data_IF_694934167996
#
_entry.id   IF_694934167996
#
_cell.length_a   1.000
_cell.length_b   1.000
_cell.length_c   1.000
_cell.angle_alpha   90.00
_cell.angle_beta   90.00
_cell.angle_gamma   90.00
#
_symmetry.space_group_name_H-M   'P 1'
#
loop_
_entity.id
_entity.type
_entity.pdbx_description
1 polymer ?
#
# COMPACT_ATOMS: atom_id res chain seq x y z
N UNK A 1 -21.24 -5.99 15.99
CA UNK A 1 -20.04 -5.79 15.94
C UNK A 1 -19.21 -5.97 15.16
N UNK A 2 -18.45 -5.60 14.70
CA UNK A 2 -17.05 -6.17 13.74
C UNK A 2 -15.99 -6.19 14.57
N UNK A 3 -14.63 -6.56 13.74
CA UNK A 3 -13.24 -6.37 14.39
C UNK A 3 -12.99 -5.90 12.82
N UNK A 4 -11.29 -5.54 13.38
CA UNK A 4 -10.45 -5.62 12.22
C UNK A 4 -9.17 -6.63 12.75
N UNK A 5 -8.14 -7.22 11.81
CA UNK A 5 -7.28 -8.38 12.14
C UNK A 5 -6.72 -8.57 11.23
N UNK A 6 -5.45 -9.12 11.37
CA UNK A 6 -4.46 -9.57 10.38
C UNK A 6 -4.66 -10.54 9.91
N UNK A 7 -4.77 -10.92 8.38
CA UNK A 7 -4.44 -12.56 8.15
C UNK A 7 -3.82 -13.78 8.61
N UNK A 8 -4.15 -14.86 9.15
CA UNK A 8 -3.72 -15.35 10.27
C UNK A 8 -2.53 -15.80 9.50
N UNK A 9 -0.96 -15.68 10.08
CA UNK A 9 0.14 -16.02 9.88
C UNK A 9 1.30 -15.40 8.50
N UNK A 10 0.04 -14.53 8.02
CA UNK A 10 0.73 -13.47 7.31
C UNK A 10 1.87 -12.83 8.27
N UNK A 11 2.76 -12.62 7.20
CA UNK A 11 4.07 -12.07 8.09
C UNK A 11 4.31 -10.27 7.58
N UNK A 12 3.76 -10.04 6.50
CA UNK A 12 4.10 -8.94 5.93
C UNK A 12 2.25 -8.32 5.28
N UNK A 13 2.26 -7.09 5.01
CA UNK A 13 0.98 -6.22 4.79
C UNK A 13 0.97 -5.93 2.84
N UNK A 14 0.13 -6.25 2.44
CA UNK A 14 0.12 -5.55 0.73
C UNK A 14 -0.82 -4.68 0.86
N UNK A 15 -0.85 -3.51 0.20
CA UNK A 15 -1.96 -2.42 -0.06
C UNK A 15 -1.28 -1.18 -0.49
N UNK A 16 -2.35 -0.44 -0.99
CA UNK A 16 -2.44 0.53 -1.85
C UNK A 16 -1.52 2.39 -1.17
N UNK A 17 -0.64 3.01 -1.47
CA UNK A 17 0.49 3.88 -1.42
C UNK A 17 -0.03 5.05 -2.34
N UNK A 18 -0.47 6.20 -1.52
CA UNK A 18 -0.99 7.58 -2.07
C UNK A 18 0.57 8.29 -1.95
N UNK A 19 0.89 8.67 -3.59
CA UNK A 19 2.18 9.51 -3.26
C UNK A 19 1.56 10.85 -3.26
N UNK A 20 2.41 11.50 -2.28
CA UNK A 20 2.63 13.08 -2.68
C UNK A 20 3.75 13.95 -3.11
N UNK A 21 3.42 14.45 -4.22
CA UNK A 21 4.13 15.31 -4.98
C UNK A 21 4.42 16.86 -4.87
N UNK A 22 5.43 17.81 -5.17
CA UNK A 22 5.09 19.05 -5.73
C UNK A 22 5.51 19.35 -6.82
N UNK A 23 4.60 20.36 -7.68
CA UNK A 23 5.19 20.40 -8.77
C UNK A 23 5.54 22.23 -9.05
N UNK A 24 6.01 22.35 -7.74
CA UNK A 24 6.50 23.95 -7.98
C UNK A 24 7.40 24.36 -6.88
N UNK A 25 8.09 24.86 -6.61
CA UNK A 25 8.54 25.33 -5.21
C UNK A 25 8.50 26.86 -4.52
N UNK A 26 7.31 26.97 -4.92
CA UNK A 26 6.46 28.45 -4.29
C UNK A 26 6.43 28.24 -2.71
N UNK A 27 6.75 29.24 -2.16
CA UNK A 27 6.63 29.09 -0.42
C UNK A 27 5.28 28.67 -0.43
N UNK A 28 4.27 28.37 -0.94
CA UNK A 28 2.93 27.83 -0.16
C UNK A 28 2.95 26.83 -0.34
N UNK A 29 3.35 26.00 -1.39
CA UNK A 29 3.44 24.62 -2.08
C UNK A 29 4.15 23.72 -0.97
N UNK A 30 5.29 24.46 -0.75
CA UNK A 30 6.21 23.88 0.48
C UNK A 30 5.70 24.58 1.81
N UNK A 31 4.93 25.19 2.13
CA UNK A 31 4.05 24.86 3.54
C UNK A 31 3.27 24.15 3.49
N UNK A 32 2.53 23.76 2.47
CA UNK A 32 1.38 22.92 2.53
C UNK A 32 2.49 21.20 3.07
N UNK A 33 2.85 20.54 1.87
CA UNK A 33 3.90 19.98 2.08
C UNK A 33 4.49 19.41 3.65
N UNK A 34 5.20 20.65 3.78
CA UNK A 34 5.65 20.91 5.38
C UNK A 34 4.72 20.81 6.38
N UNK A 35 3.72 21.06 6.26
CA UNK A 35 2.62 20.70 7.42
C UNK A 35 1.77 19.67 7.43
N UNK A 36 1.89 19.00 6.28
CA UNK A 36 1.38 17.55 6.25
C UNK A 36 2.39 16.54 6.42
N UNK A 37 3.93 16.49 6.43
CA UNK A 37 4.84 16.28 7.12
C UNK A 37 5.13 16.45 8.47
N UNK A 38 4.69 16.99 8.98
CA UNK A 38 4.96 17.65 10.77
C UNK A 38 4.42 16.41 11.56
N UNK A 39 4.24 16.90 12.86
CA UNK A 39 3.86 16.15 14.03
C UNK A 39 2.62 16.47 13.93
N UNK A 40 2.13 17.87 13.86
CA UNK A 40 0.85 18.48 13.55
C UNK A 40 -0.19 18.19 12.69
N UNK A 41 0.29 17.94 11.62
CA UNK A 41 0.05 17.29 10.05
C UNK A 41 -0.73 15.78 10.57
N UNK A 42 0.44 15.09 11.17
CA UNK A 42 -0.17 13.67 11.47
C UNK A 42 -0.98 13.51 12.61
N UNK A 43 -0.74 14.65 13.64
CA UNK A 43 -1.85 14.12 14.68
C UNK A 43 -3.45 14.71 14.09
N UNK A 44 -3.36 15.84 13.22
CA UNK A 44 -4.65 16.16 12.49
C UNK A 44 -4.74 15.10 11.88
N UNK A 45 -4.22 14.27 10.91
CA UNK A 45 -4.42 13.18 9.84
C UNK A 45 -5.57 12.37 10.88
N UNK A 46 -4.34 11.54 12.19
CA UNK A 46 -4.75 10.68 12.72
C UNK A 46 -6.65 10.96 13.51
N UNK A 47 -6.85 12.35 13.61
CA UNK A 47 -8.31 12.75 14.26
C UNK A 47 -8.95 13.08 12.80
N UNK A 48 -9.13 13.23 11.46
CA UNK A 48 -9.93 13.09 10.47
C UNK A 48 -9.98 11.90 9.67
N UNK A 49 -8.99 10.59 10.21
CA UNK A 49 -9.27 9.51 10.12
C UNK A 49 -9.10 9.17 8.29
N UNK A 50 -9.99 8.47 7.39
CA UNK A 50 -9.69 8.32 6.48
C UNK A 50 -8.82 6.69 6.47
N UNK A 51 -7.88 6.96 6.85
CA UNK A 51 -6.96 5.63 7.00
C UNK A 51 -5.72 5.88 7.05
N UNK A 52 -4.74 5.49 7.26
CA UNK A 52 -3.20 4.79 7.79
C UNK A 52 -2.28 6.53 7.47
N UNK A 53 -1.68 7.19 8.41
CA UNK A 53 -0.48 8.12 7.78
C UNK A 53 1.01 6.96 7.90
N UNK A 54 1.61 7.54 6.66
CA UNK A 54 2.81 7.35 6.76
C UNK A 54 4.05 7.97 7.76
N UNK A 55 3.14 8.63 8.37
CA UNK A 55 3.84 9.62 9.97
C UNK A 55 3.83 8.84 11.34
N UNK A 56 4.85 8.35 11.26
CA UNK A 56 4.70 7.41 12.68
C UNK A 56 3.92 8.27 14.17
N UNK A 57 4.49 9.51 13.95
CA UNK A 57 3.72 10.56 14.69
C UNK A 57 2.56 10.66 15.02
N UNK A 58 1.25 9.46 13.80
CA UNK A 58 -0.06 9.70 13.91
C UNK A 58 -0.26 9.07 14.99
N UNK A 59 0.35 7.66 15.01
CA UNK A 59 0.21 6.88 16.24
C UNK A 59 -0.28 6.76 17.61
N UNK A 60 -0.21 7.85 18.23
CA UNK A 60 -0.98 7.93 19.45
C UNK A 60 -1.95 9.18 19.44
N UNK A 61 -2.31 9.24 18.13
CA UNK A 61 -3.70 10.76 17.69
C UNK A 61 -4.33 9.54 17.45
N UNK A 62 -5.01 8.48 17.06
CA UNK A 62 -5.40 7.76 16.11
C UNK A 62 -6.74 7.08 17.34
N UNK A 63 -8.21 7.84 17.50
CA UNK A 63 -9.04 7.24 18.16
C UNK A 63 -10.07 6.81 17.81
N UNK A 64 -9.95 6.18 16.36
CA UNK A 64 -10.91 4.75 15.75
C UNK A 64 -10.07 3.63 16.00
N UNK A 65 -10.84 2.81 16.68
CA UNK A 65 -10.33 1.22 17.14
C UNK A 65 -9.93 0.23 16.17
N UNK A 66 -10.96 1.07 14.81
CA UNK A 66 -10.15 0.15 13.51
C UNK A 66 -9.10 0.21 13.08
N UNK A 67 -8.67 1.71 13.11
CA UNK A 67 -7.57 2.46 13.06
C UNK A 67 -6.23 2.05 13.11
N UNK A 68 -6.18 2.24 14.79
CA UNK A 68 -5.38 1.64 15.85
C UNK A 68 -5.03 0.30 15.71
N UNK A 69 -5.90 -0.70 15.35
CA UNK A 69 -5.60 -2.13 15.54
C UNK A 69 -5.07 -1.96 13.55
N UNK A 70 -5.47 -1.26 12.92
CA UNK A 70 -4.95 -1.46 11.11
C UNK A 70 -3.56 -0.90 11.37
N UNK A 71 -3.01 -0.02 12.22
CA UNK A 71 -1.88 0.69 12.57
C UNK A 71 -0.86 0.09 13.15
N UNK A 72 -1.25 -0.91 14.12
CA UNK A 72 -0.40 -1.81 14.89
C UNK A 72 0.04 -2.99 14.05
N UNK A 73 -1.39 -3.98 13.13
CA UNK A 73 -0.87 -4.41 11.94
C UNK A 73 0.49 -3.88 10.89
N UNK A 74 -0.05 -2.66 10.51
CA UNK A 74 1.08 -1.93 9.88
C UNK A 74 2.33 -1.89 10.26
N UNK A 75 2.59 -1.30 11.76
CA UNK A 75 3.60 -1.27 12.42
C UNK A 75 4.40 -2.43 12.82
N UNK A 76 3.96 -3.96 12.60
CA UNK A 76 4.45 -4.94 13.35
C UNK A 76 4.76 -5.91 12.15
N UNK A 77 4.70 -5.67 10.85
CA UNK A 77 4.49 -6.47 9.62
C UNK A 77 5.81 -6.32 9.47
N UNK A 78 7.01 -7.39 8.97
CA UNK A 78 7.93 -7.47 8.28
C UNK A 78 8.23 -6.81 7.34
N UNK A 79 7.28 -6.53 6.05
CA UNK A 79 7.23 -5.86 5.02
C UNK A 79 6.11 -5.24 4.62
N UNK A 80 6.14 -4.19 4.12
CA UNK A 80 4.48 -3.64 3.31
C UNK A 80 4.99 -3.43 1.78
N UNK A 81 4.96 -4.24 1.04
CA UNK A 81 4.11 -4.45 -0.72
C UNK A 81 3.50 -3.77 -1.01
N UNK A 82 3.46 -2.31 -1.85
CA UNK A 82 2.91 -1.17 -2.20
C UNK A 82 2.25 -2.19 -3.76
N UNK A 83 0.70 -2.18 -4.33
CA UNK A 83 -0.08 -3.10 -5.17
C UNK A 83 -0.29 -2.20 -5.84
N UNK A 84 0.69 -2.87 -6.87
CA UNK A 84 1.28 -1.79 -8.25
C UNK A 84 1.11 -2.18 -9.18
N UNK A 85 0.51 -3.61 -9.64
CA UNK A 85 0.44 -4.93 -10.35
C UNK A 85 -0.50 -4.18 -11.45
N UNK A 86 -1.55 -3.50 -11.69
CA UNK A 86 -2.06 -2.27 -12.20
C UNK A 86 -1.47 -1.46 -13.26
N UNK A 87 -0.82 -0.69 -12.42
CA UNK A 87 0.14 -0.08 -12.99
C UNK A 87 1.12 0.04 -14.03
N UNK A 88 1.71 -0.87 -13.83
CA UNK A 88 2.96 -1.86 -14.57
C UNK A 88 2.14 -2.02 -16.14
N UNK A 89 2.94 -1.46 -17.32
CA UNK A 89 2.06 -1.03 -18.35
C UNK A 89 2.24 -2.63 -19.08
N UNK A 90 1.78 -2.45 -20.29
CA UNK A 90 2.07 -3.88 -21.55
C UNK A 90 0.77 -5.08 -20.79
N UNK A 91 0.11 -4.89 -19.84
CA UNK A 91 -1.13 -6.04 -19.36
C UNK A 91 -0.38 -6.53 -18.33
N UNK A 92 0.32 -5.99 -17.55
CA UNK A 92 1.07 -7.30 -16.80
C UNK A 92 -0.25 -7.34 -15.36
N UNK A 93 -1.37 -6.18 -15.17
CA UNK A 93 -2.39 -6.35 -14.13
C UNK A 93 -3.18 -7.62 -14.69
N UNK A 94 -3.49 -7.94 -16.11
CA UNK A 94 -4.23 -9.12 -16.37
C UNK A 94 -3.95 -10.63 -16.20
N UNK A 95 -2.35 -10.31 -16.85
CA UNK A 95 -1.36 -11.26 -16.37
C UNK A 95 -1.05 -12.10 -15.03
N UNK A 96 -0.98 -11.16 -14.23
CA UNK A 96 -0.62 -11.59 -12.34
C UNK A 96 -2.31 -12.07 -12.06
N UNK A 97 -2.86 -11.11 -13.02
CA UNK A 97 -4.81 -11.74 -12.21
C UNK A 97 -5.12 -13.67 -12.84
N UNK A 98 -4.49 -13.52 -14.05
CA UNK A 98 -5.05 -14.88 -14.77
C UNK A 98 -3.71 -16.29 -13.97
N UNK A 99 -2.62 -15.60 -13.75
CA UNK A 99 -1.70 -16.64 -12.65
C UNK A 99 -2.36 -16.76 -11.80
N UNK A 100 -2.83 -16.37 -10.81
CA UNK A 100 -3.74 -16.23 -9.90
C UNK A 100 -4.75 -17.10 -10.03
N UNK A 101 -5.57 -16.79 -10.75
CA UNK A 101 -6.79 -17.81 -11.22
C UNK A 101 -6.41 -18.90 -11.42
N UNK A 102 -5.68 -19.27 -12.50
CA UNK A 102 -4.88 -20.72 -13.21
C UNK A 102 -4.43 -21.27 -11.94
N UNK A 103 -3.34 -20.86 -10.70
CA UNK A 103 -3.44 -21.65 -9.75
C UNK A 103 -4.40 -21.81 -9.04
N UNK A 104 -5.06 -21.19 -8.52
CA UNK A 104 -6.45 -21.34 -7.39
C UNK A 104 -7.04 -22.56 -8.18
N UNK A 105 -7.23 -22.64 -9.59
CA UNK A 105 -7.67 -23.79 -10.08
C UNK A 105 -7.01 -25.09 -10.59
N UNK A 106 -5.94 -25.39 -10.15
CA UNK A 106 -4.52 -25.99 -10.38
C UNK A 106 -3.99 -26.05 -11.22
N UNK A 107 -3.51 -25.49 -11.74
CA UNK A 107 -2.62 -24.99 -12.82
C UNK A 107 -1.30 -25.19 -11.86
N UNK A 108 0.00 -25.45 -12.70
CA UNK A 108 1.20 -25.65 -12.22
C UNK A 108 1.22 -24.40 -11.75
N UNK A 109 2.10 -24.14 -10.51
CA UNK A 109 3.07 -22.42 -10.06
C UNK A 109 3.78 -22.14 -10.78
N UNK A 110 5.00 -22.66 -11.02
CA UNK A 110 6.05 -22.38 -11.84
C UNK A 110 5.67 -21.83 -13.37
N UNK A 111 4.91 -22.51 -13.96
CA UNK A 111 4.22 -21.73 -15.12
C UNK A 111 3.37 -21.01 -15.31
N UNK A 112 2.47 -21.24 -13.87
CA UNK A 112 2.06 -19.52 -13.93
C UNK A 112 2.81 -18.19 -13.84
N UNK A 113 3.40 -18.81 -13.03
CA UNK A 113 4.25 -17.40 -11.94
C UNK A 113 5.75 -16.99 -13.41
N UNK A 114 6.47 -18.11 -14.30
CA UNK A 114 6.91 -17.52 -15.61
C UNK A 114 6.22 -17.16 -16.43
N UNK A 115 4.93 -17.29 -16.57
CA UNK A 115 3.65 -16.23 -17.69
C UNK A 115 3.82 -14.83 -17.46
N UNK A 116 3.35 -14.97 -16.13
CA UNK A 116 3.07 -13.11 -15.33
C UNK A 116 4.32 -12.77 -15.47
N UNK A 117 5.78 -13.44 -15.13
CA UNK A 117 7.02 -12.64 -15.06
C UNK A 117 7.88 -12.15 -16.75
N UNK A 118 7.49 -12.95 -17.38
CA UNK A 118 7.03 -12.54 -18.56
C UNK A 118 6.97 -11.44 -19.09
N UNK A 119 5.63 -10.98 -19.25
CA UNK A 119 4.54 -10.14 -19.39
C UNK A 119 5.42 -8.77 -18.61
N UNK A 120 5.69 -9.11 -16.94
CA UNK A 120 6.31 -8.13 -16.66
C UNK A 120 7.46 -7.77 -17.01
N UNK A 121 8.66 -8.65 -17.29
CA UNK A 121 9.60 -8.13 -17.66
C UNK A 121 9.73 -7.13 -19.29
N UNK A 122 8.61 -8.01 -20.31
CA UNK A 122 8.80 -7.05 -21.46
C UNK A 122 8.30 -5.70 -21.38
N UNK A 123 6.65 -5.54 -20.08
CA UNK A 123 6.27 -4.02 -19.94
C UNK A 123 7.04 -3.38 -19.07
N UNK A 124 8.33 -3.69 -18.34
CA UNK A 124 9.24 -2.58 -17.51
C UNK A 124 10.87 -2.68 -18.23
N UNK A 125 10.89 -3.21 -19.77
CA UNK A 125 12.20 -2.72 -20.85
C UNK A 125 11.75 -1.04 -20.68
N UNK A 126 13.28 -0.46 -20.69
CA UNK A 126 13.71 0.56 -21.15
C UNK A 126 13.73 0.96 -22.15
#
# INVERSE_FOLDING_TARGET
DYDFFGVPGAQGVQGGSDWMMMFSDKPAVKALVAYLSSDAGAAEWAKVGFDLSPNLQATAAYTDAALIKKGQILASAKGFTPDIGDTIPGGFGKAEWKALVDYVNGADLDASLAAAAKVQAEATKK
#
